data_IF_393437908935
#
_entry.id   IF_393437908935
#
_cell.length_a   1.000
_cell.length_b   1.000
_cell.length_c   1.000
_cell.angle_alpha   90.00
_cell.angle_beta   90.00
_cell.angle_gamma   90.00
#
_symmetry.space_group_name_H-M   'P 1'
#
loop_
_entity.id
_entity.type
_entity.pdbx_description
1 polymer ?
#
# COMPACT_ATOMS: atom_id res chain seq x y z
N UNK A 1 -16.68 -8.64 3.83
CA UNK A 1 -16.52 -8.03 1.65
C UNK A 1 -16.83 -8.72 0.79
N UNK A 2 -17.32 -8.27 0.21
CA UNK A 2 -18.56 -9.10 -1.37
C UNK A 2 -16.72 -9.81 -1.95
N UNK A 3 -17.20 -10.81 -2.55
CA UNK A 3 -15.86 -11.62 -3.27
C UNK A 3 -15.01 -11.13 -4.23
N UNK A 4 -15.94 -10.41 -5.59
CA UNK A 4 -16.12 -9.30 -6.47
C UNK A 4 -15.18 -7.92 -6.40
N UNK A 5 -15.74 -7.29 -4.76
CA UNK A 5 -15.34 -6.44 -4.31
C UNK A 5 -13.80 -6.48 -3.69
N UNK A 6 -13.51 -7.60 -3.43
CA UNK A 6 -12.18 -8.46 -2.88
C UNK A 6 -11.11 -8.10 -3.68
N UNK A 7 -11.41 -8.65 -5.26
CA UNK A 7 -10.38 -8.79 -6.13
C UNK A 7 -10.62 -7.05 -6.90
N UNK A 8 -11.35 -6.36 -6.74
CA UNK A 8 -11.13 -5.53 -7.84
C UNK A 8 -10.42 -4.21 -6.71
N UNK A 9 -10.68 -4.41 -5.19
CA UNK A 9 -10.00 -3.33 -4.08
C UNK A 9 -8.58 -4.03 -4.30
N UNK A 10 -8.16 -5.79 -4.38
CA UNK A 10 -7.25 -6.15 -4.73
C UNK A 10 -6.35 -5.59 -6.17
N UNK A 11 -7.34 -5.47 -7.21
CA UNK A 11 -6.23 -5.05 -8.01
C UNK A 11 -5.84 -3.88 -8.19
N UNK A 12 -6.96 -2.76 -7.90
CA UNK A 12 -6.55 -1.40 -7.63
C UNK A 12 -5.46 -1.06 -6.63
N UNK A 13 -5.56 -1.69 -5.87
CA UNK A 13 -4.09 -1.61 -4.68
C UNK A 13 -2.99 -2.32 -5.02
N UNK A 14 -3.41 -3.49 -5.99
CA UNK A 14 -1.44 -4.06 -6.60
C UNK A 14 -1.26 -2.98 -8.22
N UNK A 15 -2.12 -2.59 -8.35
CA UNK A 15 -2.25 -1.28 -9.59
C UNK A 15 -0.84 -0.06 -8.54
N UNK A 16 -1.90 0.43 -7.70
CA UNK A 16 -0.83 1.45 -6.98
C UNK A 16 0.64 1.10 -6.88
N UNK A 17 0.18 0.07 -5.78
CA UNK A 17 1.79 -0.24 -4.91
C UNK A 17 2.77 -1.35 -5.80
N UNK A 18 1.94 -2.24 -6.46
CA UNK A 18 3.09 -3.29 -7.26
C UNK A 18 3.94 -2.65 -8.59
N UNK A 19 3.28 -1.56 -9.08
CA UNK A 19 3.89 -1.02 -10.62
C UNK A 19 4.72 0.50 -10.12
N UNK A 20 5.24 0.50 -8.80
CA UNK A 20 5.86 1.30 -8.37
C UNK A 20 7.58 0.71 -8.24
N UNK A 21 8.48 1.44 -8.92
CA UNK A 21 9.66 1.17 -8.32
C UNK A 21 10.39 0.44 -7.34
N UNK A 22 9.57 1.05 -6.05
CA UNK A 22 9.45 1.33 -4.69
C UNK A 22 9.10 -0.11 -4.42
N UNK A 23 8.00 -1.15 -5.03
CA UNK A 23 7.58 -2.24 -4.32
C UNK A 23 7.75 -3.33 -4.16
N UNK A 24 8.17 -4.15 -3.65
CA UNK A 24 8.62 -5.00 -3.62
C UNK A 24 8.88 -6.11 -4.42
N UNK A 25 9.61 -7.38 -4.38
CA UNK A 25 9.19 -8.48 -5.10
C UNK A 25 7.65 -9.21 -4.60
N UNK A 26 7.93 -9.51 -3.76
CA UNK A 26 6.49 -10.26 -3.29
C UNK A 26 5.03 -9.59 -3.79
N UNK A 27 5.24 -7.55 -3.38
CA UNK A 27 3.68 -7.19 -4.60
C UNK A 27 3.84 -7.61 -5.83
N UNK A 28 5.21 -7.61 -6.63
CA UNK A 28 5.00 -7.64 -7.68
C UNK A 28 4.46 -8.80 -8.12
N UNK A 29 5.15 -10.26 -7.46
CA UNK A 29 4.78 -11.16 -7.36
C UNK A 29 3.45 -11.89 -7.41
N UNK A 30 2.81 -11.41 -6.29
CA UNK A 30 1.46 -11.88 -5.89
C UNK A 30 0.51 -10.95 -6.82
N UNK A 31 0.44 -9.19 -7.39
CA UNK A 31 0.18 -8.86 -8.42
C UNK A 31 -0.10 -9.45 -10.13
N UNK A 32 1.24 -10.17 -10.23
CA UNK A 32 1.47 -10.83 -11.73
C UNK A 32 0.43 -12.42 -11.27
N UNK A 33 0.84 -13.00 -10.30
CA UNK A 33 0.29 -13.98 -10.29
C UNK A 33 -1.51 -13.71 -10.43
N UNK A 34 -2.06 -13.07 -9.47
CA UNK A 34 -3.45 -12.24 -9.73
C UNK A 34 -3.66 -12.13 -11.27
N UNK A 35 -3.07 -11.19 -11.91
CA UNK A 35 -3.25 -10.75 -13.56
C UNK A 35 -3.07 -12.17 -14.35
N UNK A 36 -2.81 -13.08 -14.32
CA UNK A 36 -2.35 -14.15 -14.76
C UNK A 36 -3.58 -14.92 -14.55
N UNK A 37 -4.24 -15.12 -13.42
CA UNK A 37 -5.78 -15.73 -13.31
C UNK A 37 -6.79 -15.17 -13.82
N UNK A 38 -6.66 -13.53 -13.88
CA UNK A 38 -7.48 -12.80 -14.47
C UNK A 38 -7.96 -12.64 -16.29
N UNK A 39 -6.57 -12.71 -16.65
CA UNK A 39 -6.27 -12.79 -18.23
C UNK A 39 -6.81 -14.16 -18.66
N UNK A 40 -6.60 -15.21 -17.53
CA UNK A 40 -7.16 -16.60 -18.02
C UNK A 40 -8.91 -16.59 -18.39
N UNK A 41 -9.45 -15.93 -17.36
CA UNK A 41 -11.20 -15.59 -17.53
C UNK A 41 -11.53 -14.31 -18.56
N UNK A 42 -10.44 -14.30 -19.22
CA UNK A 42 -10.93 -12.92 -20.39
C UNK A 42 -11.02 -11.68 -19.52
N UNK A 43 -10.63 -11.13 -18.09
CA UNK A 43 -11.19 -9.94 -17.43
C UNK A 43 -9.84 -9.04 -17.61
N UNK A 44 -10.36 -8.14 -18.14
CA UNK A 44 -9.24 -6.84 -18.55
C UNK A 44 -8.71 -5.86 -17.29
N UNK A 45 -7.92 -5.80 -16.91
CA UNK A 45 -7.82 -4.97 -15.78
C UNK A 45 -6.72 -3.52 -15.94
N UNK A 46 -6.51 -3.15 -17.34
CA UNK A 46 -5.68 -2.48 -18.14
C UNK A 46 -6.50 -0.74 -17.55
N UNK A 47 -7.74 -0.84 -17.38
CA UNK A 47 -8.80 0.12 -16.84
C UNK A 47 -8.26 0.82 -15.44
N UNK A 48 -8.29 -0.32 -14.81
CA UNK A 48 -8.21 0.09 -13.29
C UNK A 48 -6.49 0.27 -12.79
N UNK A 49 -5.24 -0.83 -14.07
CA UNK A 49 -4.06 -0.13 -13.98
C UNK A 49 -3.63 1.61 -14.21
N UNK A 50 -4.16 1.96 -15.05
CA UNK A 50 -4.37 2.96 -15.45
C UNK A 50 -4.55 3.75 -14.13
N UNK A 51 -5.77 3.85 -13.72
CA UNK A 51 -6.45 4.52 -13.02
C UNK A 51 -7.17 4.05 -11.72
N UNK A 52 -6.13 3.55 -10.94
CA UNK A 52 -6.59 2.99 -9.93
C UNK A 52 -7.67 3.43 -8.74
N UNK A 53 -7.18 4.78 -8.40
CA UNK A 53 -8.46 5.45 -7.75
C UNK A 53 -9.98 5.84 -8.46
N UNK A 54 -9.86 5.13 -9.56
CA UNK A 54 -10.93 5.79 -10.82
C UNK A 54 -12.61 4.76 -10.47
N UNK A 55 -13.60 5.64 -9.67
CA UNK A 55 -14.70 4.73 -9.30
C UNK A 55 -15.20 3.70 -10.48
N UNK A 56 -15.43 4.58 -11.96
CA UNK A 56 -15.36 3.87 -12.92
C UNK A 56 -15.16 2.80 -13.74
N UNK A 57 -13.51 3.10 -13.26
CA UNK A 57 -12.59 1.68 -13.77
C UNK A 57 -13.08 0.72 -13.08
N UNK A 58 -12.91 1.04 -11.64
CA UNK A 58 -13.41 -0.28 -10.74
C UNK A 58 -14.55 -0.83 -10.92
N UNK A 59 -15.38 -0.11 -11.42
CA UNK A 59 -17.08 -0.28 -11.46
C UNK A 59 -17.43 -1.41 -12.83
N UNK A 60 -16.19 -0.73 -13.85
CA UNK A 60 -16.27 -1.61 -15.13
C UNK A 60 -15.29 -2.99 -15.02
N UNK A 61 -14.62 -3.08 -13.67
CA UNK A 61 -13.95 -4.31 -13.83
C UNK A 61 -14.86 -4.76 -13.00
N UNK A 62 -15.78 -4.51 -11.79
CA UNK A 62 -17.14 -5.31 -11.21
C UNK A 62 -17.76 -5.80 -12.64
N UNK A 63 -18.25 -5.17 -12.66
CA UNK A 63 -19.28 -5.62 -14.27
C UNK A 63 -18.82 -6.69 -15.17
N UNK A 64 -17.15 -6.70 -15.47
CA UNK A 64 -16.65 -7.47 -16.29
C UNK A 64 -16.53 -8.89 -15.72
N UNK A 65 -16.00 -9.16 -14.27
CA UNK A 65 -16.22 -9.94 -13.23
C UNK A 65 -17.45 -10.39 -13.24
N UNK A 66 -18.38 -9.87 -12.96
CA UNK A 66 -19.92 -10.32 -13.05
C UNK A 66 -20.36 -11.08 -14.27
N UNK A 67 -19.99 -10.91 -15.13
CA UNK A 67 -20.29 -11.48 -16.81
C UNK A 67 -19.20 -12.53 -17.41
N UNK A 68 -18.16 -12.66 -16.27
CA UNK A 68 -17.03 -13.86 -17.06
C UNK A 68 -17.72 -15.28 -16.83
N UNK A 69 -17.83 -15.55 -17.58
CA UNK A 69 -17.74 -17.17 -18.22
C UNK A 69 -17.36 -17.72 -16.85
N UNK A 70 -16.15 -17.97 -16.59
CA UNK A 70 -15.43 -18.36 -15.44
C UNK A 70 -16.19 -17.69 -13.69
N UNK A 71 -16.48 -18.59 -13.10
CA UNK A 71 -16.70 -17.66 -11.78
C UNK A 71 -15.71 -17.42 -10.70
N UNK A 72 -15.74 -16.62 -9.91
CA UNK A 72 -15.44 -16.18 -8.65
C UNK A 72 -14.63 -16.99 -8.19
N UNK A 73 -13.72 -17.90 -7.83
CA UNK A 73 -13.52 -19.42 -7.36
C UNK A 73 -12.36 -18.92 -6.06
N UNK A 74 -11.59 -19.99 -5.46
CA UNK A 74 -11.65 -19.93 -3.91
C UNK A 74 -9.67 -19.90 -4.77
N UNK A 75 -9.32 -20.23 -5.84
CA UNK A 75 -7.71 -19.61 -6.11
C UNK A 75 -7.81 -18.06 -6.47
N UNK A 76 -8.88 -17.66 -7.25
CA UNK A 76 -9.19 -16.47 -7.64
C UNK A 76 -8.87 -15.20 -6.46
N UNK A 77 -9.94 -15.83 -5.61
CA UNK A 77 -9.96 -15.15 -4.08
C UNK A 77 -8.63 -15.15 -3.08
N UNK A 78 -7.50 -16.61 -2.92
CA UNK A 78 -6.81 -15.92 -2.66
C UNK A 78 -5.46 -15.42 -2.83
N UNK A 79 -5.34 -15.12 -4.52
CA UNK A 79 -4.51 -14.85 -5.35
C UNK A 79 -4.72 -12.97 -4.85
N UNK A 80 -6.29 -12.85 -4.60
CA UNK A 80 -6.87 -11.36 -4.41
C UNK A 80 -6.50 -11.12 -3.15
N UNK A 81 -6.67 -11.95 -2.00
CA UNK A 81 -5.99 -11.96 -0.57
C UNK A 81 -4.59 -11.26 -0.48
N UNK A 82 -3.61 -12.53 -1.06
CA UNK A 82 -1.72 -12.11 -1.48
C UNK A 82 -1.59 -11.12 -1.94
N UNK A 83 -2.04 -10.50 -2.81
CA UNK A 83 -1.69 -8.89 -3.02
C UNK A 83 -2.00 -8.07 -2.02
N UNK A 84 -3.79 -8.04 -1.47
CA UNK A 84 -3.74 -7.15 -0.37
C UNK A 84 -2.77 -7.33 0.91
N UNK A 85 -2.24 -8.45 0.95
CA UNK A 85 -1.29 -8.84 2.48
C UNK A 85 -0.26 -8.24 1.98
N UNK A 86 0.24 -8.45 0.77
CA UNK A 86 1.82 -7.81 0.43
C UNK A 86 2.01 -6.54 0.61
N UNK A 87 0.62 -5.56 0.04
CA UNK A 87 0.57 -4.38 0.02
C UNK A 87 0.09 -3.78 1.50
N UNK A 88 -0.50 -4.54 2.33
CA UNK A 88 -0.72 -4.25 3.46
C UNK A 88 0.89 -4.55 4.33
N UNK A 89 1.56 -5.47 4.33
CA UNK A 89 2.82 -5.60 4.43
C UNK A 89 4.16 -4.39 4.07
N UNK A 90 4.05 -4.66 2.97
CA UNK A 90 4.70 -3.16 2.33
C UNK A 90 4.51 -1.95 2.89
N UNK A 91 3.44 -1.54 3.07
CA UNK A 91 3.44 0.01 3.50
C UNK A 91 3.12 -0.10 5.17
N UNK A 92 2.92 -1.31 5.86
CA UNK A 92 3.78 -1.68 7.20
C UNK A 92 5.04 -1.16 7.44
N UNK A 93 5.74 -2.35 6.19
CA UNK A 93 7.46 -1.48 6.28
C UNK A 93 7.88 -0.60 6.15
N UNK A 94 7.03 0.13 4.75
CA UNK A 94 7.22 1.26 5.09
C UNK A 94 6.87 3.17 5.87
N UNK A 95 6.16 2.08 6.63
CA UNK A 95 5.43 3.06 8.16
C UNK A 95 6.42 2.36 9.23
N UNK A 96 6.84 1.44 9.33
CA UNK A 96 7.96 0.88 10.42
C UNK A 96 8.93 1.82 10.21
N UNK A 97 9.72 2.02 8.87
CA UNK A 97 10.60 3.18 8.83
C UNK A 97 10.36 4.67 9.13
N UNK A 98 8.98 4.68 9.68
CA UNK A 98 9.01 6.30 10.03
C UNK A 98 8.20 6.04 11.62
N UNK A 99 9.07 6.92 12.62
CA UNK A 99 8.85 6.44 14.10
C UNK A 99 7.30 7.79 14.23
N UNK A 100 7.28 8.90 13.68
CA UNK A 100 5.97 9.54 13.63
C UNK A 100 5.65 9.91 12.13
N UNK A 101 4.84 9.90 11.23
CA UNK A 101 4.61 10.47 10.43
C UNK A 101 3.43 11.44 10.56
N UNK A 102 3.37 12.84 10.43
CA UNK A 102 2.32 13.52 10.55
C UNK A 102 2.18 14.49 9.49
N UNK A 103 1.17 14.31 8.59
CA UNK A 103 0.53 15.14 7.38
C UNK A 103 -0.52 15.87 7.50
N UNK A 104 -0.69 16.86 6.61
CA UNK A 104 -1.96 18.00 7.22
C UNK A 104 -1.82 18.56 8.17
N UNK A 105 -1.14 19.19 9.57
CA UNK A 105 -1.67 19.39 10.71
C UNK A 105 -1.66 20.85 10.97
N UNK A 106 -2.75 21.10 11.48
CA UNK A 106 -2.99 22.19 12.33
C UNK A 106 -3.08 22.46 13.51
N UNK A 107 -2.01 23.12 14.50
CA UNK A 107 -1.89 23.00 15.70
C UNK A 107 -1.23 24.13 16.24
N UNK A 108 -1.88 24.25 17.67
CA UNK A 108 -1.17 25.77 17.90
C UNK A 108 0.03 24.93 18.24
N UNK A 109 0.77 23.82 19.24
CA UNK A 109 1.67 23.29 19.30
C UNK A 109 1.87 21.74 19.18
N UNK A 110 3.19 21.39 18.59
CA UNK A 110 3.42 20.40 18.70
C UNK A 110 4.44 19.53 19.29
N UNK A 111 4.53 18.43 20.13
CA UNK A 111 5.10 17.91 21.16
C UNK A 111 5.52 16.30 20.51
N UNK A 112 6.40 15.54 20.54
CA UNK A 112 6.96 14.80 20.55
C UNK A 112 7.56 14.13 21.16
N UNK A 113 7.20 12.99 22.32
CA UNK A 113 8.12 13.04 23.04
C UNK A 113 9.23 11.81 22.50
N UNK A 114 10.09 10.93 23.29
CA UNK A 114 10.16 9.67 22.99
C UNK A 114 10.26 8.60 21.50
N UNK A 115 10.69 8.98 20.34
CA UNK A 115 10.56 8.33 18.88
C UNK A 115 11.78 7.09 19.05
N UNK A 116 11.32 5.97 18.64
CA UNK A 116 12.19 4.92 18.52
C UNK A 116 11.70 4.55 16.67
N UNK A 117 12.84 4.42 15.78
CA UNK A 117 12.23 4.14 14.31
C UNK A 117 13.74 3.34 13.84
N UNK A 118 13.30 2.12 12.87
CA UNK A 118 14.75 1.72 12.02
C UNK A 118 14.75 2.51 10.73
N UNK A 119 14.20 3.14 10.63
CA UNK A 119 13.99 4.43 9.60
C UNK A 119 14.31 5.90 10.02
N UNK A 120 13.20 6.82 9.32
CA UNK A 120 13.11 8.09 9.81
C UNK A 120 12.24 8.33 10.90
N UNK A 121 13.05 9.09 11.95
CA UNK A 121 12.35 9.08 13.07
C UNK A 121 10.91 9.95 13.12
N UNK A 122 11.11 10.85 12.48
CA UNK A 122 9.78 11.73 12.99
C UNK A 122 10.25 12.76 11.06
N UNK A 123 8.78 12.22 10.52
CA UNK A 123 8.32 12.99 9.23
C UNK A 123 7.15 13.72 9.53
N UNK A 124 7.26 15.20 8.81
CA UNK A 124 6.04 16.21 9.05
C UNK A 124 6.19 16.92 7.61
N UNK A 125 4.72 16.96 6.83
CA UNK A 125 4.45 17.56 5.79
C UNK A 125 3.30 18.23 5.66
N UNK A 126 3.33 19.68 5.46
CA UNK A 126 1.71 20.58 5.52
C UNK A 126 1.77 20.80 6.83
N UNK A 127 2.50 21.41 7.84
CA UNK A 127 2.27 21.08 9.25
C UNK A 127 2.02 23.09 9.31
N UNK A 128 1.10 23.43 9.70
CA UNK A 128 0.75 24.59 10.31
C UNK A 128 0.67 24.75 11.54
N UNK A 129 1.84 25.68 12.76
CA UNK A 129 1.79 25.50 14.00
C UNK A 129 2.06 26.72 14.27
N UNK A 130 0.94 27.45 14.98
CA UNK A 130 1.58 28.88 15.83
C UNK A 130 2.49 29.34 16.63
N UNK A 131 2.46 27.84 17.64
CA UNK A 131 3.37 28.24 18.79
C UNK A 131 4.30 27.06 18.67
N UNK A 132 4.92 26.45 18.14
CA UNK A 132 6.24 25.73 18.03
C UNK A 132 5.97 23.89 17.67
N UNK A 133 6.79 24.00 17.58
CA UNK A 133 7.19 22.10 17.32
C UNK A 133 7.97 21.72 17.97
N UNK A 134 7.97 20.59 18.85
CA UNK A 134 8.78 20.19 20.04
C UNK A 134 9.31 18.75 19.86
N UNK A 135 10.52 18.20 19.77
CA UNK A 135 10.58 16.91 19.39
C UNK A 135 11.79 16.30 20.41
N UNK A 136 11.60 15.17 21.34
CA UNK A 136 12.53 14.94 21.90
C UNK A 136 12.73 13.23 22.24
N UNK A 137 14.35 12.74 22.47
CA UNK A 137 14.63 11.88 22.66
C UNK A 137 14.13 10.76 21.41
N UNK A 138 14.30 11.24 20.12
CA UNK A 138 13.86 10.60 18.60
C UNK A 138 16.01 9.58 18.23
N UNK A 139 15.23 8.15 18.52
CA UNK A 139 16.57 6.91 17.59
C UNK A 139 15.91 6.14 16.83
N UNK A 140 16.24 7.14 15.72
CA UNK A 140 15.89 6.43 14.46
C UNK A 140 17.14 5.71 13.33
N UNK A 141 17.23 5.30 12.62
CA UNK A 141 18.06 4.08 12.05
C UNK A 141 18.31 2.93 12.48
N UNK A 142 18.04 2.05 11.92
CA UNK A 142 18.47 0.28 12.21
C UNK A 142 20.45 0.44 11.91
N UNK A 143 20.84 0.29 12.94
CA UNK A 143 22.47 0.10 12.91
C UNK A 143 23.07 -0.01 11.76
N UNK A 144 23.51 0.46 10.76
CA UNK A 144 25.36 0.18 10.18
C UNK A 144 26.14 0.05 11.20
N UNK A 145 26.63 -1.69 11.77
CA UNK A 145 27.76 -1.91 12.50
C UNK A 145 28.70 -1.20 11.56
N UNK A 146 29.81 -0.93 12.67
CA UNK A 146 31.15 -0.11 12.19
C UNK A 146 31.69 -1.43 12.19
N UNK A 147 31.73 -1.58 10.59
CA UNK A 147 33.15 -2.93 10.23
C UNK A 147 34.27 -2.46 10.80
N UNK A 148 34.24 -3.63 11.79
CA UNK A 148 36.26 -3.59 12.41
C UNK A 148 36.85 -4.12 11.41
N UNK A 149 37.60 -3.33 11.60
CA UNK A 149 39.03 -3.01 10.92
C UNK A 149 39.70 -3.27 9.57
#
# INVERSE_FOLDING_TARGET
>A
MDPVTLIVTAVALGASAGLTDTATTAVKDAYTALKRLLARRSVDVSGVERRPASTAQQTALREDLADADEPVDDELLAAARAVTDAVAEHDTAAAAAIGVDLNDVRAAFIKIGTVTSTGDGVRIRGAHVSGGISVDDVRAGGSQDPSPR
#
